data_IF_661127334844
#
_entry.id   IF_661127334844
#
_cell.length_a   1.000
_cell.length_b   1.000
_cell.length_c   1.000
_cell.angle_alpha   90.00
_cell.angle_beta   90.00
_cell.angle_gamma   90.00
#
_symmetry.space_group_name_H-M   'P 1'
#
loop_
_entity.id
_entity.type
_entity.pdbx_description
1 polymer ?
#
# COMPACT_ATOMS: atom_id res chain seq x y z
N UNK A 1 21.68 0.01 9.04
CA UNK A 1 20.94 -0.73 9.50
C UNK A 1 19.90 -0.40 9.60
N UNK A 2 18.68 -0.72 8.25
CA UNK A 2 17.34 0.07 7.80
C UNK A 2 16.15 -0.77 8.81
N UNK A 3 15.80 0.09 9.58
CA UNK A 3 14.26 -0.35 10.29
C UNK A 3 12.76 -1.05 9.81
N UNK A 4 12.13 -2.28 10.59
CA UNK A 4 11.63 -2.59 9.78
C UNK A 4 10.75 -1.29 9.41
N UNK A 5 10.26 -0.21 10.25
CA UNK A 5 9.65 1.09 10.07
C UNK A 5 9.73 1.80 8.58
N UNK A 6 10.88 1.64 8.83
CA UNK A 6 11.19 2.53 6.93
C UNK A 6 11.07 1.69 6.06
N UNK A 7 10.58 0.37 5.77
CA UNK A 7 10.46 -0.12 4.76
C UNK A 7 8.63 -0.27 4.68
N UNK A 8 7.85 -0.06 6.14
CA UNK A 8 6.56 -0.07 6.18
C UNK A 8 6.37 1.65 5.24
N UNK A 9 7.07 2.45 5.88
CA UNK A 9 6.97 4.09 5.44
C UNK A 9 7.99 4.42 4.70
N UNK A 10 7.85 4.44 3.26
CA UNK A 10 8.95 5.11 2.43
C UNK A 10 9.23 6.46 2.58
N UNK A 11 8.41 7.45 2.92
CA UNK A 11 8.66 8.37 3.12
C UNK A 11 9.77 9.36 3.86
N UNK A 12 10.22 8.49 4.91
CA UNK A 12 11.04 9.20 5.70
C UNK A 12 12.56 9.43 5.10
N UNK A 13 12.68 8.70 3.86
CA UNK A 13 13.79 8.45 3.54
C UNK A 13 13.87 8.83 1.60
N UNK A 14 13.24 9.85 1.10
CA UNK A 14 13.08 9.84 0.00
C UNK A 14 13.06 8.66 -1.26
N UNK A 15 12.67 7.72 -1.07
CA UNK A 15 13.16 6.16 -1.17
C UNK A 15 11.38 6.05 -1.88
N UNK A 16 11.74 6.08 -3.41
CA UNK A 16 10.28 5.67 -4.14
C UNK A 16 9.77 4.17 -3.53
N UNK A 17 8.76 4.24 -3.28
CA UNK A 17 7.98 2.96 -3.25
C UNK A 17 8.31 1.39 -4.18
N UNK A 18 8.97 1.24 -3.03
CA UNK A 18 9.82 -0.48 -3.59
C UNK A 18 8.82 -1.70 -3.67
N UNK A 19 9.66 -2.65 -4.47
CA UNK A 19 8.96 -3.98 -5.03
C UNK A 19 8.58 -4.56 -2.80
N UNK A 20 10.05 -4.19 -2.36
CA UNK A 20 9.57 -4.70 -0.61
C UNK A 20 8.71 -3.92 0.23
N UNK A 21 8.23 -2.97 0.05
CA UNK A 21 7.33 -2.40 0.41
C UNK A 21 5.41 -2.66 -0.29
N UNK A 22 5.88 -3.44 -1.69
CA UNK A 22 4.65 -3.96 -2.14
C UNK A 22 4.42 -4.95 -1.23
N UNK A 23 5.72 -6.10 -1.49
CA UNK A 23 6.24 -7.21 -0.44
C UNK A 23 5.07 -7.55 0.93
N UNK A 24 5.11 -6.67 1.51
CA UNK A 24 5.26 -5.61 2.93
C UNK A 24 3.76 -5.87 3.00
N UNK A 25 2.95 -4.95 2.30
CA UNK A 25 1.65 -4.89 2.01
C UNK A 25 1.03 -5.41 1.37
N UNK A 26 1.28 -6.61 0.87
CA UNK A 26 1.09 -7.63 -0.03
C UNK A 26 0.83 -9.26 0.91
N UNK A 27 2.02 -8.55 2.24
CA UNK A 27 1.76 -10.58 2.83
C UNK A 27 0.41 -10.10 4.47
N UNK A 28 0.66 -8.48 4.37
CA UNK A 28 -0.42 -8.02 5.56
C UNK A 28 -1.55 -8.29 5.33
N UNK A 29 -1.93 -7.13 4.19
CA UNK A 29 -3.29 -7.76 3.94
C UNK A 29 -3.71 -9.56 3.28
N UNK A 30 -2.82 -10.12 2.75
CA UNK A 30 -3.11 -11.81 2.76
C UNK A 30 -3.55 -12.02 4.00
N UNK A 31 -2.52 -12.32 5.22
CA UNK A 31 -2.85 -12.25 6.57
C UNK A 31 -4.31 -12.26 7.19
N UNK A 32 -4.53 -10.46 6.89
CA UNK A 32 -5.64 -10.24 7.18
C UNK A 32 -6.87 -10.85 6.96
N UNK A 33 -6.87 -10.80 5.37
CA UNK A 33 -8.36 -11.66 4.45
C UNK A 33 -8.01 -13.18 5.29
N UNK A 34 -7.09 -13.96 5.55
CA UNK A 34 -7.05 -14.96 5.82
C UNK A 34 -7.73 -15.55 7.43
N UNK A 35 -7.16 -14.33 8.33
CA UNK A 35 -7.87 -14.06 9.60
C UNK A 35 -9.49 -13.93 10.11
N UNK A 36 -9.50 -13.42 8.64
CA UNK A 36 -11.20 -12.63 8.70
C UNK A 36 -11.61 -13.72 7.66
N UNK A 37 -11.44 -14.90 6.88
CA UNK A 37 -12.06 -15.59 6.46
C UNK A 37 -12.31 -16.90 7.58
N UNK A 38 -11.09 -17.26 8.53
CA UNK A 38 -11.01 -18.14 9.40
C UNK A 38 -12.32 -17.56 10.59
N UNK A 39 -12.11 -16.46 10.83
CA UNK A 39 -13.25 -15.82 11.86
C UNK A 39 -14.23 -16.15 11.51
N UNK A 40 -14.32 -15.78 10.12
CA UNK A 40 -15.88 -15.81 9.40
C UNK A 40 -16.65 -17.10 9.48
N UNK A 41 -15.70 -18.59 8.92
CA UNK A 41 -16.00 -19.90 9.23
C UNK A 41 -15.92 -20.59 11.27
N UNK A 42 -15.37 -19.80 11.63
CA UNK A 42 -15.31 -20.00 13.24
C UNK A 42 -16.78 -19.66 13.60
N UNK A 43 -17.42 -18.59 13.44
CA UNK A 43 -18.28 -17.91 13.54
C UNK A 43 -19.63 -18.88 13.34
N UNK A 44 -19.48 -19.01 11.53
CA UNK A 44 -20.49 -19.61 10.76
C UNK A 44 -20.70 -21.48 11.47
N UNK A 45 -19.94 -21.89 11.01
CA UNK A 45 -19.39 -23.71 10.99
C UNK A 45 -19.62 -23.85 12.35
N UNK A 46 -18.80 -23.21 12.93
CA UNK A 46 -18.26 -23.73 14.64
C UNK A 46 -17.59 -25.01 14.55
N UNK A 47 -17.12 -25.28 13.37
CA UNK A 47 -16.11 -26.31 13.12
C UNK A 47 -15.13 -26.40 12.67
N UNK A 48 -14.14 -26.11 12.69
CA UNK A 48 -12.51 -25.94 12.43
C UNK A 48 -12.40 -26.81 11.43
N UNK A 49 -12.85 -28.25 11.24
CA UNK A 49 -12.53 -28.43 10.40
C UNK A 49 -12.80 -28.51 8.96
N UNK A 50 -13.83 -27.66 8.64
CA UNK A 50 -14.76 -26.45 7.52
C UNK A 50 -13.64 -25.94 6.84
N UNK A 51 -12.20 -25.32 7.61
CA UNK A 51 -11.42 -24.38 7.52
C UNK A 51 -10.55 -25.21 6.43
N UNK A 52 -10.24 -26.40 6.55
CA UNK A 52 -9.17 -27.17 5.64
C UNK A 52 -10.28 -27.54 4.54
N UNK A 53 -11.51 -27.79 5.05
CA UNK A 53 -11.83 -28.26 3.42
C UNK A 53 -12.01 -26.73 2.51
N UNK A 54 -12.19 -25.56 3.27
CA UNK A 54 -12.50 -24.39 2.61
C UNK A 54 -11.10 -23.41 1.86
N UNK A 55 -9.82 -24.34 2.63
CA UNK A 55 -9.21 -23.82 1.89
C UNK A 55 -7.80 -23.76 0.81
N UNK A 56 -8.77 -24.62 -0.35
CA UNK A 56 -8.68 -24.51 -1.34
C UNK A 56 -8.89 -23.75 -2.28
N UNK A 57 -10.21 -22.67 -1.95
CA UNK A 57 -10.70 -21.81 -2.50
C UNK A 57 -10.95 -20.26 -1.77
N UNK A 58 -10.47 -20.26 -0.43
CA UNK A 58 -10.24 -19.49 0.68
C UNK A 58 -8.32 -18.85 -0.39
N UNK A 59 -7.62 -19.84 0.15
CA UNK A 59 -6.23 -19.30 -0.21
C UNK A 59 -6.30 -18.65 -1.57
N UNK A 60 -6.35 -18.87 -2.94
CA UNK A 60 -5.92 -18.15 -4.13
C UNK A 60 -7.16 -16.86 -3.93
N UNK A 61 -8.13 -16.81 -3.73
CA UNK A 61 -9.28 -15.76 -3.39
C UNK A 61 -8.47 -14.58 -2.60
N UNK A 62 -7.92 -15.40 -1.34
CA UNK A 62 -7.18 -14.23 -0.54
C UNK A 62 -5.92 -13.84 -1.12
N UNK A 63 -5.25 -14.82 -2.01
CA UNK A 63 -4.09 -14.52 -2.68
C UNK A 63 -4.53 -13.28 -3.80
N UNK A 64 -5.46 -13.08 -4.76
CA UNK A 64 -6.30 -12.35 -5.71
C UNK A 64 -6.08 -11.54 -5.15
N UNK A 65 -7.12 -10.97 -4.20
CA UNK A 65 -7.74 -9.81 -3.36
C UNK A 65 -6.11 -9.30 -2.86
N UNK A 66 -5.60 -9.76 -2.43
CA UNK A 66 -4.08 -9.37 -1.64
C UNK A 66 -3.54 -8.58 -2.71
N UNK A 67 -3.59 -8.80 -3.65
CA UNK A 67 -2.62 -9.28 -5.15
C UNK A 67 -3.27 -7.08 -5.52
N UNK A 68 -4.09 -7.88 -5.76
CA UNK A 68 -5.30 -6.69 -6.67
C UNK A 68 -5.43 -5.39 -5.33
N UNK A 69 -5.35 -5.17 -4.18
CA UNK A 69 -5.40 -4.19 -3.13
C UNK A 69 -4.30 -3.70 -3.00
N UNK A 70 -3.25 -4.67 -3.19
CA UNK A 70 -1.67 -3.80 -3.08
C UNK A 70 -0.82 -3.37 -4.37
N UNK A 71 -1.84 -3.90 -5.46
CA UNK A 71 -1.00 -3.18 -7.06
C UNK A 71 -1.98 -2.11 -6.81
N UNK A 72 -3.14 -1.59 -6.50
CA UNK A 72 -4.15 -0.51 -6.30
C UNK A 72 -3.27 0.62 -5.15
N UNK A 73 -2.64 -0.11 -4.02
CA UNK A 73 -2.05 1.01 -2.76
C UNK A 73 -0.66 1.53 -3.83
N UNK A 74 0.36 0.58 -4.18
CA UNK A 74 1.23 0.92 -4.57
C UNK A 74 1.07 1.70 -6.08
N UNK A 75 0.09 1.83 -6.84
CA UNK A 75 -0.31 2.86 -8.09
C UNK A 75 -0.41 4.06 -7.01
N UNK A 76 -1.31 4.07 -6.44
CA UNK A 76 -1.51 5.28 -5.93
C UNK A 76 -0.72 5.64 -4.61
N UNK A 77 0.33 4.97 -4.24
CA UNK A 77 1.51 5.38 -3.36
C UNK A 77 2.64 6.38 -4.72
N UNK A 78 2.08 5.41 -5.68
CA UNK A 78 3.67 5.96 -6.91
C UNK A 78 2.90 7.50 -7.24
N UNK A 79 1.69 7.42 -7.66
CA UNK A 79 1.15 8.85 -8.16
C UNK A 79 1.08 10.24 -6.68
N UNK A 80 1.23 9.71 -5.32
CA UNK A 80 1.10 10.62 -4.43
C UNK A 80 3.03 10.75 -4.18
N UNK A 81 4.30 9.73 -4.29
CA UNK A 81 5.60 10.13 -4.29
C UNK A 81 5.70 11.17 -5.39
N UNK A 82 5.29 10.82 -6.66
CA UNK A 82 5.17 11.76 -8.18
C UNK A 82 5.04 12.92 -7.65
N UNK A 83 3.70 13.49 -6.90
CA UNK A 83 3.72 14.62 -6.86
C UNK A 83 4.22 15.22 -5.70
N UNK A 84 4.38 14.65 -4.21
CA UNK A 84 5.61 14.97 -3.35
C UNK A 84 6.74 15.10 -4.03
N UNK A 85 7.61 14.82 -4.85
CA UNK A 85 8.38 14.82 -5.47
C UNK A 85 8.61 16.27 -6.04
N UNK A 86 7.90 16.06 -7.10
CA UNK A 86 7.36 17.61 -8.05
C UNK A 86 7.27 18.86 -7.12
N UNK A 87 6.47 18.68 -5.85
CA UNK A 87 6.63 19.85 -4.65
C UNK A 87 8.33 20.16 -4.34
N UNK A 88 8.96 18.97 -3.68
CA UNK A 88 9.72 19.26 -3.45
C UNK A 88 10.96 19.34 -4.29
N UNK A 89 10.95 19.44 -5.59
CA UNK A 89 11.49 19.84 -6.73
C UNK A 89 11.60 21.63 -6.70
N UNK A 90 10.07 21.39 -6.75
CA UNK A 90 9.63 23.10 -6.75
C UNK A 90 10.08 23.97 -5.71
N UNK A 91 10.69 23.52 -4.95
CA UNK A 91 10.54 23.98 -3.48
C UNK A 91 12.02 24.35 -3.35
N UNK A 92 12.97 23.14 -3.94
CA UNK A 92 14.56 22.96 -3.97
C UNK A 92 14.86 23.89 -5.53
N UNK A 93 13.94 24.42 -6.58
CA UNK A 93 14.83 25.12 -7.49
C UNK A 93 14.51 26.34 -7.54
N UNK A 94 14.01 26.76 -6.16
CA UNK A 94 13.77 28.24 -5.47
C UNK A 94 12.41 28.97 -4.75
N UNK A 95 12.23 29.14 -4.02
CA UNK A 95 11.02 29.41 -3.39
C UNK A 95 10.48 30.51 -3.88
N UNK A 96 10.77 31.19 -4.76
CA UNK A 96 10.49 32.53 -5.14
C UNK A 96 10.04 32.16 -6.74
N UNK A 97 9.41 31.11 -7.14
CA UNK A 97 8.50 30.56 -8.79
C UNK A 97 7.43 29.92 -8.40
N UNK A 98 6.73 29.67 -7.00
CA UNK A 98 5.53 29.33 -6.84
C UNK A 98 4.83 30.40 -6.45
N UNK A 99 5.13 31.33 -5.78
CA UNK A 99 4.65 32.87 -5.69
C UNK A 99 4.04 33.24 -7.14
N UNK A 100 5.03 33.27 -7.82
CA UNK A 100 4.95 34.10 -9.58
C UNK A 100 4.10 32.87 -11.02
N UNK A 101 4.18 31.82 -10.12
CA UNK A 101 3.03 30.55 -10.73
C UNK A 101 1.65 30.77 -11.01
N UNK A 102 1.51 31.00 -9.24
CA UNK A 102 0.21 30.98 -8.92
C UNK A 102 -0.12 32.39 -9.19
N UNK A 103 0.33 33.75 -9.13
CA UNK A 103 -0.10 34.98 -10.00
C UNK A 103 -0.19 34.79 -11.42
N UNK A 104 0.79 34.32 -12.05
CA UNK A 104 0.43 34.36 -14.03
C UNK A 104 -0.65 33.67 -14.12
N UNK A 105 -1.58 32.63 -13.21
CA UNK A 105 -2.55 31.67 -13.51
C UNK A 105 -3.88 32.28 -13.38
N UNK A 106 -3.73 33.67 -12.29
CA UNK A 106 -5.14 34.17 -12.26
C UNK A 106 -5.41 35.26 -13.01
N UNK A 107 -4.58 35.74 -13.67
CA UNK A 107 -4.76 36.69 -15.38
C UNK A 107 -5.01 36.00 -16.08
#
# INVERSE_FOLDING_TARGET
>A
MSSIIDIAFPYRRRRSYGAASFAFTFLVLFMEVEILAFVGVAIAARQLQLWWDLQPIVFPTACLISLAASAVFWWRARSWSKHRVETLEAWARGGTTFGQQLAQKRD
#
